data_IF_712107305756
#
_entry.id   IF_712107305756
#
_cell.length_a   1.000
_cell.length_b   1.000
_cell.length_c   1.000
_cell.angle_alpha   90.00
_cell.angle_beta   90.00
_cell.angle_gamma   90.00
#
_symmetry.space_group_name_H-M   'P 1'
#
loop_
_entity.id
_entity.type
_entity.pdbx_description
1 polymer ?
#
# COMPACT_ATOMS: atom_id res chain seq x y z
N UNK A 1 -28.47 8.31 72.90
CA UNK A 1 -27.77 7.81 71.57
C UNK A 1 -27.81 8.70 70.40
N UNK A 2 -26.60 9.45 70.46
CA UNK A 2 -26.68 10.72 68.83
C UNK A 2 -25.49 10.44 68.61
N UNK A 3 -23.91 9.66 69.35
CA UNK A 3 -22.98 10.26 67.71
C UNK A 3 -22.76 9.45 66.87
N UNK A 4 -24.00 8.26 67.14
CA UNK A 4 -23.32 6.96 66.30
C UNK A 4 -23.60 7.41 64.93
N UNK A 5 -24.60 8.14 64.28
CA UNK A 5 -25.42 8.40 63.17
C UNK A 5 -24.03 9.70 62.44
N UNK A 6 -23.37 10.17 62.78
CA UNK A 6 -22.57 11.26 61.94
C UNK A 6 -21.35 10.21 61.23
N UNK A 7 -20.97 9.35 62.09
CA UNK A 7 -19.42 8.20 61.68
C UNK A 7 -20.07 7.22 60.72
N UNK A 8 -21.25 6.91 60.61
CA UNK A 8 -21.45 6.12 59.17
C UNK A 8 -21.79 7.10 57.51
N UNK A 9 -22.09 8.49 58.10
CA UNK A 9 -22.58 9.17 56.80
C UNK A 9 -21.10 9.38 55.77
N UNK A 10 -19.93 9.85 56.72
CA UNK A 10 -18.84 9.86 56.36
C UNK A 10 -17.80 8.92 55.74
N UNK A 11 -18.48 7.70 55.66
CA UNK A 11 -17.56 6.77 55.56
C UNK A 11 -18.57 6.02 54.02
N UNK A 12 -19.97 6.62 53.90
CA UNK A 12 -20.48 6.36 52.61
C UNK A 12 -20.01 7.58 51.55
N UNK A 13 -19.96 8.36 51.61
CA UNK A 13 -18.78 9.71 50.82
C UNK A 13 -17.74 9.07 50.21
N UNK A 14 -17.16 8.34 50.72
CA UNK A 14 -15.65 7.98 50.25
C UNK A 14 -15.92 6.63 49.09
N UNK A 15 -17.06 6.04 49.23
CA UNK A 15 -16.85 4.94 48.61
C UNK A 15 -17.50 5.20 47.31
N UNK A 16 -18.43 6.29 46.94
CA UNK A 16 -18.94 6.25 45.60
C UNK A 16 -18.04 7.31 44.83
N UNK A 17 -16.90 8.18 45.16
CA UNK A 17 -15.70 8.37 44.20
C UNK A 17 -14.55 7.72 43.66
N UNK A 18 -14.76 6.41 43.69
CA UNK A 18 -14.07 5.57 43.03
C UNK A 18 -14.33 5.36 41.50
N UNK A 19 -15.46 5.39 41.40
CA UNK A 19 -16.53 4.28 39.99
C UNK A 19 -16.29 5.57 38.92
N UNK A 20 -15.85 6.56 39.12
CA UNK A 20 -16.23 7.55 37.90
C UNK A 20 -14.56 7.66 36.85
N UNK A 21 -14.35 6.60 36.38
CA UNK A 21 -13.18 6.38 35.36
C UNK A 21 -13.37 5.28 34.36
N UNK A 22 -14.19 4.92 33.58
CA UNK A 22 -13.72 3.71 32.74
C UNK A 22 -14.88 4.08 31.45
N UNK A 23 -15.88 4.92 31.39
CA UNK A 23 -16.63 4.90 30.29
C UNK A 23 -16.03 5.75 28.63
N UNK A 24 -15.03 6.69 28.99
CA UNK A 24 -14.47 7.27 27.55
C UNK A 24 -13.59 6.59 26.78
N UNK A 25 -12.67 5.94 27.41
CA UNK A 25 -11.41 5.24 26.56
C UNK A 25 -11.46 5.08 25.38
N UNK A 26 -12.75 4.03 25.26
CA UNK A 26 -13.31 3.62 23.94
C UNK A 26 -13.12 4.46 22.78
N UNK A 27 -13.66 5.59 23.48
CA UNK A 27 -14.16 6.63 22.58
C UNK A 27 -12.80 7.35 22.03
N UNK A 28 -12.05 7.53 23.19
CA UNK A 28 -10.79 8.01 22.93
C UNK A 28 -9.92 7.73 22.09
N UNK A 29 -9.74 6.04 22.17
CA UNK A 29 -9.25 5.02 21.42
C UNK A 29 -9.47 5.00 19.99
N UNK A 30 -10.65 5.23 19.67
CA UNK A 30 -11.41 5.21 18.12
C UNK A 30 -11.17 6.61 18.00
N UNK A 31 -10.75 7.62 18.78
CA UNK A 31 -10.53 9.20 17.80
C UNK A 31 -9.29 9.34 17.59
N UNK A 32 -8.29 8.67 18.42
CA UNK A 32 -6.66 8.47 18.42
C UNK A 32 -6.46 7.51 16.82
N UNK A 33 -7.51 6.44 16.88
CA UNK A 33 -7.29 5.55 15.65
C UNK A 33 -7.81 6.41 14.58
N UNK A 34 -8.60 6.89 14.56
CA UNK A 34 -8.99 7.86 13.60
C UNK A 34 -8.10 9.27 13.21
N UNK A 35 -7.34 9.31 13.86
CA UNK A 35 -6.83 10.79 13.88
C UNK A 35 -5.10 9.99 13.28
N UNK A 36 -5.33 9.01 14.01
CA UNK A 36 -3.64 8.11 13.08
C UNK A 36 -4.06 7.88 11.93
N UNK A 37 -4.92 7.83 11.06
CA UNK A 37 -5.35 7.30 9.91
C UNK A 37 -5.59 8.45 9.19
N UNK A 38 -6.28 9.70 9.70
CA UNK A 38 -5.81 10.69 8.82
C UNK A 38 -4.74 11.87 8.83
N UNK A 39 -3.71 11.31 9.85
CA UNK A 39 -2.31 11.86 9.67
C UNK A 39 -1.68 11.30 8.96
N UNK A 40 -1.52 9.92 9.18
CA UNK A 40 -0.89 9.00 7.90
C UNK A 40 -1.15 9.17 5.82
N UNK A 41 -2.95 9.21 6.27
CA UNK A 41 -3.49 9.58 4.81
C UNK A 41 -2.67 11.09 4.62
N UNK A 42 -2.87 11.82 5.20
CA UNK A 42 -2.19 13.10 5.25
C UNK A 42 -0.83 13.49 4.89
N UNK A 43 0.22 12.67 5.30
CA UNK A 43 1.58 12.59 4.81
C UNK A 43 1.72 11.85 3.57
N UNK A 44 1.29 10.61 3.13
CA UNK A 44 0.98 10.14 2.02
C UNK A 44 0.20 10.77 0.84
N UNK A 45 -0.34 11.77 1.14
CA UNK A 45 -0.83 12.76 0.30
C UNK A 45 -0.74 13.96 0.34
N UNK A 46 0.13 14.38 1.07
CA UNK A 46 1.45 15.23 1.15
C UNK A 46 2.29 15.12 0.36
N UNK A 47 3.06 13.44 0.54
CA UNK A 47 3.97 13.38 -0.86
C UNK A 47 3.00 13.44 -2.36
N UNK A 48 1.90 13.17 -2.00
CA UNK A 48 0.96 13.47 -3.82
C UNK A 48 0.75 14.69 -4.09
N UNK A 49 1.01 15.77 -3.31
CA UNK A 49 1.34 17.15 -3.83
C UNK A 49 2.32 18.03 -3.46
N UNK A 50 3.42 17.16 -2.93
CA UNK A 50 4.62 17.24 -3.50
C UNK A 50 5.70 16.81 -4.51
N UNK A 51 4.86 16.30 -5.59
CA UNK A 51 5.04 15.79 -6.59
C UNK A 51 5.74 16.77 -7.47
N UNK A 52 5.43 18.23 -7.65
CA UNK A 52 5.77 19.13 -8.69
C UNK A 52 6.51 20.36 -8.28
N UNK A 53 7.15 20.24 -7.42
CA UNK A 53 8.51 21.17 -7.21
C UNK A 53 9.95 21.07 -6.46
N UNK A 54 10.31 20.27 -6.47
CA UNK A 54 11.72 20.19 -6.28
C UNK A 54 12.04 18.92 -6.85
N UNK A 55 12.93 19.07 -8.24
CA UNK A 55 14.17 18.98 -8.95
C UNK A 55 14.52 17.23 -9.02
N UNK A 56 12.91 16.18 -8.89
CA UNK A 56 13.76 14.77 -8.65
C UNK A 56 13.03 14.63 -9.79
N UNK A 57 13.92 13.24 -10.43
CA UNK A 57 13.97 12.92 -11.82
C UNK A 57 11.84 12.38 -12.22
N UNK A 58 11.29 12.65 -12.88
CA UNK A 58 9.95 12.62 -13.37
C UNK A 58 9.79 11.07 -12.69
N UNK A 59 8.64 10.99 -12.34
CA UNK A 59 7.85 9.47 -12.23
C UNK A 59 8.19 8.89 -13.60
N UNK A 60 9.21 7.61 -13.84
CA UNK A 60 8.83 7.05 -14.78
C UNK A 60 7.15 6.07 -14.84
N UNK A 61 6.49 6.65 -15.43
CA UNK A 61 5.05 6.42 -15.72
C UNK A 61 4.33 5.91 -16.97
N UNK A 62 5.03 5.28 -17.93
CA UNK A 62 5.00 5.32 -19.04
C UNK A 62 3.28 4.59 -19.76
N UNK A 63 3.00 4.61 -20.93
CA UNK A 63 1.29 4.34 -21.43
C UNK A 63 1.88 2.96 -21.88
N UNK A 64 0.96 2.00 -21.22
CA UNK A 64 0.69 0.71 -21.57
C UNK A 64 -0.19 0.55 -22.05
N UNK A 65 -0.54 -0.89 -22.78
CA UNK A 65 -2.17 -1.07 -22.74
C UNK A 65 -2.52 -2.37 -21.82
N UNK A 66 -3.41 -2.65 -21.05
CA UNK A 66 -3.92 -2.96 -19.91
C UNK A 66 -5.23 -3.50 -20.27
N UNK A 67 -5.32 -4.85 -20.03
CA UNK A 67 -6.55 -6.14 -19.67
C UNK A 67 -7.19 -5.60 -18.38
N UNK A 68 -8.14 -4.94 -18.31
CA UNK A 68 -9.23 -4.50 -17.39
C UNK A 68 -10.44 -5.58 -16.83
N UNK A 69 -10.54 -6.40 -15.97
CA UNK A 69 -11.64 -7.05 -15.62
C UNK A 69 -12.47 -6.09 -14.88
N UNK A 70 -13.62 -5.74 -14.91
CA UNK A 70 -14.84 -5.11 -14.65
C UNK A 70 -15.51 -5.59 -13.36
N UNK A 71 -15.88 -5.07 -12.75
CA UNK A 71 -16.53 -5.30 -11.53
C UNK A 71 -18.13 -7.01 -12.21
N UNK A 72 -18.76 -6.05 -13.15
CA UNK A 72 -19.60 -7.08 -13.98
C UNK A 72 -18.96 -8.59 -14.74
N UNK A 73 -17.86 -8.69 -14.38
CA UNK A 73 -16.83 -9.46 -15.20
C UNK A 73 -16.99 -9.24 -17.04
N UNK A 74 -17.62 -8.01 -17.48
CA UNK A 74 -16.77 -7.52 -18.47
C UNK A 74 -15.30 -7.30 -18.44
N UNK A 75 -14.60 -7.30 -19.75
CA UNK A 75 -13.43 -6.90 -20.03
C UNK A 75 -12.82 -6.07 -21.05
N UNK A 76 -12.31 -5.01 -20.69
CA UNK A 76 -11.74 -3.83 -21.63
C UNK A 76 -10.20 -3.55 -21.84
N UNK A 77 -10.15 -3.50 -23.00
CA UNK A 77 -8.63 -2.92 -23.48
C UNK A 77 -8.41 -1.56 -23.53
N UNK A 78 -7.65 -0.86 -22.23
CA UNK A 78 -7.23 0.85 -21.77
C UNK A 78 -6.11 1.27 -22.28
N UNK A 79 -5.57 1.44 -23.09
CA UNK A 79 -4.45 2.36 -23.73
C UNK A 79 -3.89 3.44 -23.06
N UNK A 80 -3.66 3.64 -21.48
CA UNK A 80 -2.93 4.53 -20.62
C UNK A 80 -1.87 4.70 -19.94
N UNK A 81 -1.64 5.69 -19.31
CA UNK A 81 -1.12 5.57 -18.48
C UNK A 81 -2.05 5.62 -16.76
N UNK A 82 -1.27 5.11 -15.54
CA UNK A 82 -1.92 5.51 -14.46
C UNK A 82 -1.89 6.66 -13.80
N UNK A 83 -3.09 7.30 -13.68
CA UNK A 83 -3.09 8.85 -13.38
C UNK A 83 -3.46 9.30 -11.82
N UNK A 84 -3.38 9.75 -11.89
CA UNK A 84 -3.56 10.52 -10.06
C UNK A 84 -4.87 11.18 -10.20
N UNK A 85 -6.01 11.28 -9.14
CA UNK A 85 -7.46 12.44 -8.93
C UNK A 85 -6.85 12.44 -7.92
N UNK A 86 -6.53 14.15 -7.80
CA UNK A 86 -6.00 14.36 -6.44
C UNK A 86 -7.32 14.91 -5.74
N UNK A 87 -8.48 14.70 -6.18
CA UNK A 87 -9.58 15.27 -5.90
C UNK A 87 -10.45 13.93 -5.25
N UNK A 88 -9.98 13.14 -5.77
CA UNK A 88 -10.97 11.47 -5.44
C UNK A 88 -9.91 10.78 -4.63
N UNK A 89 -8.12 11.23 -4.50
CA UNK A 89 -7.51 10.40 -3.77
C UNK A 89 -7.10 9.09 -4.01
N UNK A 90 -7.54 8.97 -5.90
CA UNK A 90 -7.62 7.53 -6.26
C UNK A 90 -6.68 7.93 -7.99
N UNK A 91 -6.13 6.41 -8.44
CA UNK A 91 -5.66 6.44 -9.50
C UNK A 91 -6.66 6.02 -10.56
N UNK A 92 -6.62 6.08 -11.48
CA UNK A 92 -7.13 5.69 -13.03
C UNK A 92 -6.79 5.53 -13.90
N UNK A 93 -7.26 4.89 -14.90
CA UNK A 93 -7.16 4.82 -16.18
C UNK A 93 -7.68 5.79 -16.88
N UNK A 94 -6.95 6.17 -17.77
CA UNK A 94 -7.95 7.20 -18.85
C UNK A 94 -8.49 6.16 -19.82
N UNK A 95 -9.76 5.98 -20.40
CA UNK A 95 -10.95 5.21 -21.20
C UNK A 95 -10.93 5.91 -22.86
N UNK A 96 -10.36 5.80 -23.35
CA UNK A 96 -10.92 6.32 -24.45
C UNK A 96 -11.86 5.82 -25.60
N UNK A 97 -13.46 5.64 -25.68
CA UNK A 97 -13.85 5.57 -26.63
C UNK A 97 -13.81 5.89 -28.25
N UNK A 98 -13.20 5.24 -28.89
CA UNK A 98 -12.98 5.85 -30.30
C UNK A 98 -14.20 5.83 -31.32
N UNK A 99 -15.24 5.19 -30.78
CA UNK A 99 -16.69 5.03 -31.31
C UNK A 99 -16.98 6.45 -31.29
N UNK A 100 -17.18 7.42 -30.13
CA UNK A 100 -17.66 8.17 -29.86
C UNK A 100 -16.78 9.66 -30.58
N UNK A 101 -17.86 10.49 -31.24
CA UNK A 101 -17.31 11.33 -31.92
C UNK A 101 -16.38 12.60 -30.61
N UNK A 102 -15.35 12.84 -31.19
CA UNK A 102 -14.19 14.06 -30.54
C UNK A 102 -14.83 14.46 -29.12
N UNK A 103 -15.84 15.44 -30.16
CA UNK A 103 -16.26 16.15 -29.06
C UNK A 103 -17.63 15.85 -27.91
N UNK A 104 -17.44 14.28 -27.84
CA UNK A 104 -18.21 13.92 -27.44
C UNK A 104 -18.28 13.64 -25.72
N UNK A 105 -18.99 13.64 -24.55
CA UNK A 105 -18.50 13.93 -23.42
C UNK A 105 -18.05 12.86 -22.77
N UNK A 106 -18.69 11.76 -23.17
CA UNK A 106 -18.67 10.43 -22.92
C UNK A 106 -17.59 9.70 -23.39
N UNK A 107 -16.53 10.11 -24.55
CA UNK A 107 -15.79 9.57 -25.28
C UNK A 107 -14.80 9.63 -24.19
N UNK A 108 -14.57 10.28 -22.68
CA UNK A 108 -13.22 10.24 -21.87
C UNK A 108 -13.97 9.88 -20.96
N UNK A 109 -13.38 8.29 -20.39
CA UNK A 109 -14.04 8.14 -19.11
C UNK A 109 -12.63 7.59 -18.22
N UNK A 110 -12.73 8.03 -17.16
CA UNK A 110 -12.34 7.52 -15.64
C UNK A 110 -12.36 5.84 -15.18
N UNK A 111 -11.64 5.07 -15.10
CA UNK A 111 -11.58 3.60 -14.85
C UNK A 111 -11.15 3.93 -13.25
N UNK A 112 -11.92 3.64 -11.88
CA UNK A 112 -10.79 3.47 -10.92
C UNK A 112 -10.95 1.93 -10.54
N UNK A 113 -10.27 1.70 -9.41
CA UNK A 113 -9.71 0.61 -9.02
C UNK A 113 -10.87 -0.63 -8.47
N UNK A 114 -11.87 0.51 -7.78
CA UNK A 114 -13.39 -0.27 -7.36
C UNK A 114 -14.14 -0.32 -8.13
N UNK A 115 -14.13 -0.22 -9.45
CA UNK A 115 -14.58 -0.51 -10.70
C UNK A 115 -14.45 -1.93 -11.24
N UNK A 116 -13.19 -2.65 -10.97
CA UNK A 116 -12.20 -3.20 -11.49
C UNK A 116 -12.00 -4.45 -10.48
N UNK A 117 -12.39 -5.68 -10.63
CA UNK A 117 -12.36 -6.98 -9.97
C UNK A 117 -10.31 -7.05 -9.99
N UNK A 118 -9.81 -6.66 -11.64
CA UNK A 118 -8.61 -6.82 -11.70
C UNK A 118 -7.74 -6.11 -12.61
N UNK A 119 -6.84 -6.11 -13.00
CA UNK A 119 -6.07 -5.23 -14.13
C UNK A 119 -4.83 -6.39 -14.50
N UNK A 120 -4.05 -6.51 -15.96
CA UNK A 120 -2.89 -7.18 -16.42
C UNK A 120 -2.60 -6.25 -17.78
N UNK A 121 -1.26 -6.40 -17.66
CA UNK A 121 -0.60 -6.14 -18.57
C UNK A 121 0.59 -7.03 -19.21
N UNK A 122 0.28 -7.15 -20.57
CA UNK A 122 1.57 -7.96 -21.37
C UNK A 122 2.56 -7.78 -21.31
N UNK A 123 3.75 -8.10 -20.03
CA UNK A 123 5.39 -7.45 -20.97
C UNK A 123 5.87 -8.18 -22.28
N UNK A 124 6.48 -7.17 -22.83
CA UNK A 124 6.94 -7.58 -24.30
C UNK A 124 7.79 -8.99 -24.30
N UNK A 125 7.74 -9.60 -24.99
CA UNK A 125 8.53 -10.96 -24.92
C UNK A 125 10.11 -10.56 -25.13
N UNK A 126 10.48 -9.39 -25.41
CA UNK A 126 11.71 -9.35 -25.41
C UNK A 126 12.83 -9.06 -24.38
N UNK A 127 11.66 -9.14 -22.87
CA UNK A 127 11.95 -8.99 -21.83
C UNK A 127 12.68 -10.22 -21.05
N UNK A 128 12.20 -11.45 -21.19
CA UNK A 128 12.26 -13.14 -21.26
C UNK A 128 11.45 -14.04 -21.97
N UNK A 129 12.14 -14.47 -22.93
CA UNK A 129 11.90 -15.49 -23.11
C UNK A 129 11.26 -16.56 -22.30
N UNK A 130 10.12 -17.42 -22.92
CA UNK A 130 10.09 -19.25 -22.32
C UNK A 130 8.88 -18.80 -20.77
N UNK A 131 7.75 -18.23 -20.61
CA UNK A 131 7.36 -18.77 -19.54
C UNK A 131 5.61 -18.50 -20.30
N UNK A 132 4.67 -19.30 -19.61
CA UNK A 132 3.26 -18.74 -20.05
C UNK A 132 2.83 -17.59 -19.81
N UNK A 133 2.56 -16.46 -20.91
CA UNK A 133 2.06 -15.30 -20.60
C UNK A 133 2.45 -14.80 -19.54
N UNK A 134 3.50 -13.48 -19.64
CA UNK A 134 4.02 -13.02 -18.60
C UNK A 134 3.02 -11.46 -18.53
N UNK A 135 2.36 -11.92 -17.70
CA UNK A 135 0.77 -11.03 -17.24
C UNK A 135 1.51 -10.59 -16.08
N UNK A 136 1.85 -9.21 -16.12
CA UNK A 136 2.00 -8.36 -15.02
C UNK A 136 0.89 -8.06 -14.25
N UNK A 137 0.25 -8.64 -13.18
CA UNK A 137 -1.34 -8.46 -12.42
C UNK A 137 -1.17 -7.36 -11.83
N UNK A 138 -2.38 -6.67 -11.61
CA UNK A 138 -2.83 -5.48 -10.33
C UNK A 138 -3.76 -5.82 -9.08
N UNK A 139 -3.73 -6.04 -8.43
CA UNK A 139 -4.59 -5.87 -7.00
C UNK A 139 -5.25 -4.53 -7.01
N UNK A 140 -6.55 -5.03 -7.68
CA UNK A 140 -7.45 -3.46 -7.04
C UNK A 140 -7.49 -3.10 -5.68
N UNK A 141 -7.69 -2.05 -5.20
CA UNK A 141 -7.70 -1.64 -3.79
C UNK A 141 -8.40 -0.16 -3.59
N UNK A 142 -8.75 0.29 -2.71
CA UNK A 142 -9.70 1.32 -2.96
C UNK A 142 -8.97 2.51 -3.15
N UNK A 143 -8.14 2.67 -3.44
CA UNK A 143 -7.05 3.81 -4.21
C UNK A 143 -6.47 3.47 -5.35
N UNK A 144 -5.97 2.39 -5.31
CA UNK A 144 -4.95 2.04 -6.42
C UNK A 144 -5.15 0.88 -6.73
N UNK A 145 -4.29 0.46 -7.81
CA UNK A 145 -3.79 -1.15 -8.47
C UNK A 145 -2.72 -1.33 -7.84
N UNK A 146 -2.43 -2.49 -6.72
CA UNK A 146 -1.30 -2.66 -6.12
C UNK A 146 -0.42 -3.69 -7.24
N UNK A 147 0.52 -3.58 -7.81
CA UNK A 147 1.26 -4.37 -8.26
C UNK A 147 2.73 -4.99 -8.05
N UNK A 148 2.76 -6.03 -7.79
CA UNK A 148 3.93 -6.92 -7.10
C UNK A 148 5.28 -6.72 -7.99
N UNK A 149 5.99 -5.99 -7.54
CA UNK A 149 7.44 -5.37 -8.19
C UNK A 149 8.43 -6.37 -7.71
N UNK A 150 8.75 -6.49 -6.37
CA UNK A 150 9.34 -7.30 -5.76
C UNK A 150 8.76 -8.66 -4.99
N UNK A 151 9.84 -10.07 -5.62
CA UNK A 151 9.16 -11.34 -5.27
C UNK A 151 10.14 -11.73 -4.11
N UNK A 152 9.81 -12.48 -3.41
CA UNK A 152 10.54 -12.94 -1.93
C UNK A 152 9.85 -13.52 -0.37
N UNK A 153 10.93 -13.39 0.50
CA UNK A 153 10.25 -13.62 1.44
C UNK A 153 9.42 -12.50 2.21
N UNK A 154 10.06 -11.07 1.87
CA UNK A 154 9.02 -9.61 1.62
C UNK A 154 9.14 -9.65 0.20
N UNK A 155 7.36 -9.90 -0.42
CA UNK A 155 6.94 -8.95 -1.50
C UNK A 155 6.56 -7.56 -1.59
N UNK A 156 7.25 -6.62 -2.48
CA UNK A 156 6.46 -5.18 -2.12
C UNK A 156 5.91 -4.95 -3.57
N UNK A 157 5.06 -3.95 -3.12
CA UNK A 157 3.86 -3.67 -4.17
C UNK A 157 4.06 -1.95 -4.27
N UNK A 158 3.64 -1.86 -6.08
CA UNK A 158 3.84 -0.65 -6.44
C UNK A 158 2.33 0.11 -7.02
N UNK A 159 2.00 1.01 -6.27
CA UNK A 159 0.92 1.41 -7.27
C UNK A 159 1.34 1.93 -8.81
N UNK A 160 2.27 1.76 -9.40
CA UNK A 160 2.51 1.73 -10.75
C UNK A 160 3.12 0.07 -11.35
N UNK A 161 2.61 0.02 -12.71
CA UNK A 161 3.21 -1.11 -13.19
C UNK A 161 4.54 -1.66 -13.85
N UNK A 162 5.39 -0.74 -13.06
CA UNK A 162 6.87 -0.90 -13.56
C UNK A 162 7.76 -1.90 -13.08
N UNK A 163 8.50 -3.02 -13.49
CA UNK A 163 9.38 -3.72 -12.66
C UNK A 163 10.40 -3.19 -12.09
N UNK A 164 10.39 -4.04 -11.26
CA UNK A 164 11.86 -3.14 -10.20
C UNK A 164 13.31 -3.67 -10.72
N UNK A 165 13.87 -4.47 -11.87
CA UNK A 165 14.83 -4.84 -12.59
C UNK A 165 14.35 -3.58 -13.97
N UNK A 166 13.80 -2.69 -14.07
CA UNK A 166 13.71 -1.64 -14.73
C UNK A 166 14.58 -0.27 -13.70
N UNK A 167 15.80 -0.10 -15.05
CA UNK A 167 16.63 0.79 -14.42
C UNK A 167 15.80 2.09 -14.05
N UNK A 168 14.76 2.58 -14.43
CA UNK A 168 13.81 3.47 -14.30
C UNK A 168 12.95 3.26 -13.27
N UNK A 169 12.96 2.59 -12.43
CA UNK A 169 11.98 1.99 -11.59
C UNK A 169 12.58 3.16 -10.10
N UNK A 170 10.87 3.01 -9.64
CA UNK A 170 11.50 4.67 -8.40
C UNK A 170 10.73 4.06 -6.97
N UNK A 171 11.34 3.87 -5.96
CA UNK A 171 11.05 2.97 -5.08
C UNK A 171 9.39 3.99 -4.48
N UNK A 172 10.02 5.47 -4.45
CA UNK A 172 8.48 5.73 -4.07
C UNK A 172 7.43 5.72 -4.19
N UNK A 173 7.22 4.61 -5.50
CA UNK A 173 5.79 4.26 -5.89
C UNK A 173 5.38 3.02 -4.92
N UNK A 174 6.35 2.74 -3.99
CA UNK A 174 5.65 1.49 -3.24
C UNK A 174 4.89 2.02 -2.15
N UNK A 175 3.52 0.77 -2.05
CA UNK A 175 2.75 1.23 -1.60
C UNK A 175 2.46 0.43 -0.73
N UNK A 176 2.93 -1.17 -0.71
CA UNK A 176 1.96 -2.47 0.11
C UNK A 176 3.44 -3.28 0.41
N UNK A 177 3.62 -4.02 1.52
CA UNK A 177 4.43 -4.93 2.11
C UNK A 177 3.38 -6.30 2.10
N UNK A 178 4.17 -7.23 1.97
CA UNK A 178 3.51 -8.40 2.15
C UNK A 178 4.58 -9.59 2.68
N UNK A 179 4.52 -10.00 4.10
CA UNK A 179 5.48 -11.03 4.36
C UNK A 179 5.23 -12.44 4.48
N UNK A 180 6.16 -13.59 3.45
CA UNK A 180 5.80 -14.46 2.75
C UNK A 180 4.51 -14.44 2.06
N UNK A 181 2.82 -15.31 2.76
CA UNK A 181 1.78 -15.54 1.65
C UNK A 181 0.77 -14.61 2.92
N UNK A 182 1.04 -13.91 4.18
CA UNK A 182 0.37 -13.15 5.01
C UNK A 182 -0.39 -11.97 4.40
N UNK A 183 -0.84 -11.44 5.19
CA UNK A 183 -1.23 -9.92 4.69
C UNK A 183 -0.21 -9.47 4.12
N UNK A 184 -1.55 -7.92 3.05
CA UNK A 184 -0.76 -7.15 2.25
C UNK A 184 -0.54 -5.70 3.67
N UNK A 185 -0.09 -5.47 3.96
CA UNK A 185 0.28 -4.43 4.94
C UNK A 185 0.51 -2.83 4.28
N UNK A 186 0.25 -1.88 4.71
CA UNK A 186 0.58 -0.47 4.41
C UNK A 186 2.30 -0.37 4.35
N UNK A 187 2.63 -0.02 2.89
CA UNK A 187 4.26 0.84 3.54
C UNK A 187 4.61 1.69 3.92
N UNK A 188 5.76 1.40 5.51
CA UNK A 188 6.08 2.34 6.36
C UNK A 188 7.31 1.90 6.70
N UNK A 189 8.31 2.67 7.42
CA UNK A 189 9.71 2.57 8.05
C UNK A 189 8.97 1.28 9.26
N UNK A 190 8.09 0.80 9.79
CA UNK A 190 7.88 0.48 11.20
C UNK A 190 7.70 -1.00 10.57
N UNK A 191 6.60 -1.15 9.82
CA UNK A 191 6.23 -2.61 9.52
C UNK A 191 7.41 -2.71 8.66
N UNK A 192 8.09 -2.50 8.27
CA UNK A 192 9.23 -2.92 7.47
C UNK A 192 10.53 -3.53 8.71
N UNK A 193 10.80 -2.86 9.49
CA UNK A 193 10.87 -2.94 10.60
C UNK A 193 10.86 -4.61 11.21
N UNK A 194 9.58 -4.36 11.17
CA UNK A 194 9.03 -5.41 12.15
C UNK A 194 9.38 -6.35 11.21
N UNK A 195 9.01 -6.75 9.86
CA UNK A 195 9.00 -7.96 9.11
C UNK A 195 11.03 -8.51 8.71
N UNK A 196 11.63 -7.31 8.80
CA UNK A 196 13.46 -7.33 8.42
C UNK A 196 13.68 -7.97 9.76
N UNK A 197 13.07 -8.15 11.24
CA UNK A 197 13.40 -8.91 12.41
C UNK A 197 15.06 -8.09 12.91
N UNK A 198 15.52 -9.05 13.05
CA UNK A 198 17.34 -8.82 13.48
C UNK A 198 17.94 -8.97 12.37
N UNK A 199 17.92 -8.76 10.77
CA UNK A 199 18.91 -8.70 10.03
C UNK A 199 19.60 -7.47 9.94
N UNK A 200 20.66 -7.15 10.37
CA UNK A 200 21.29 -6.07 10.55
C UNK A 200 21.69 -5.18 9.48
N UNK A 201 21.77 -6.25 8.40
CA UNK A 201 22.22 -5.91 7.08
C UNK A 201 21.05 -5.05 6.62
N UNK A 202 19.94 -5.77 6.45
CA UNK A 202 18.92 -4.76 6.41
C UNK A 202 18.30 -3.38 6.76
N UNK A 203 18.25 -4.09 8.32
CA UNK A 203 18.23 -2.64 9.17
C UNK A 203 18.99 -1.65 9.04
N UNK A 204 20.41 -1.70 8.74
CA UNK A 204 21.43 -0.62 8.15
C UNK A 204 21.09 0.51 6.96
N UNK A 205 20.41 -0.52 5.91
CA UNK A 205 19.57 0.20 4.81
C UNK A 205 18.54 1.11 5.09
N UNK A 206 17.68 0.67 5.88
CA UNK A 206 16.51 0.99 6.62
C UNK A 206 16.69 2.62 7.23
N UNK A 207 17.86 2.15 7.73
CA UNK A 207 18.75 3.62 8.23
C UNK A 207 18.62 4.95 7.45
N UNK A 208 19.21 4.25 6.55
CA UNK A 208 19.81 4.99 5.26
C UNK A 208 18.94 5.18 4.43
N UNK A 209 17.62 5.10 4.86
CA UNK A 209 16.47 5.38 3.65
C UNK A 209 16.28 5.01 2.99
N UNK A 210 17.31 3.73 2.47
CA UNK A 210 17.32 3.01 1.30
C UNK A 210 16.27 1.71 1.62
N UNK A 211 15.02 1.82 1.42
CA UNK A 211 13.98 0.98 1.72
C UNK A 211 14.03 -0.37 0.87
N UNK A 212 14.01 -0.20 -0.31
CA UNK A 212 13.79 -1.32 -1.68
C UNK A 212 15.60 -2.20 -1.33
N UNK A 213 16.71 -1.62 -1.06
CA UNK A 213 17.73 -2.40 -1.23
C UNK A 213 17.69 -3.19 0.18
N UNK A 214 17.17 -2.80 0.97
CA UNK A 214 16.31 -3.13 2.71
C UNK A 214 15.63 -4.54 2.10
N UNK A 215 14.90 -4.79 1.60
CA UNK A 215 13.98 -5.52 1.25
C UNK A 215 15.05 -6.45 0.79
N UNK A 216 15.44 -6.45 -0.51
CA UNK A 216 16.48 -6.83 -1.64
C UNK A 216 17.29 -7.61 -0.98
N UNK A 217 18.21 -7.03 0.13
CA UNK A 217 19.14 -7.64 1.11
C UNK A 217 18.83 -9.15 1.71
N UNK A 218 17.15 -8.67 2.53
CA UNK A 218 16.43 -9.13 3.43
C UNK A 218 16.32 -11.03 3.00
N UNK A 219 15.64 -10.18 1.63
CA UNK A 219 15.15 -11.42 0.55
C UNK A 219 16.26 -12.31 0.31
N UNK A 220 17.39 -11.92 -0.49
CA UNK A 220 18.71 -12.55 -0.16
C UNK A 220 19.49 -13.17 0.96
N UNK A 221 19.68 -12.61 1.88
CA UNK A 221 20.12 -13.42 3.41
C UNK A 221 18.55 -14.72 3.74
N UNK A 222 17.60 -13.88 3.25
CA UNK A 222 16.54 -15.44 3.72
C UNK A 222 16.78 -16.55 3.11
N UNK A 223 17.08 -16.15 1.35
CA UNK A 223 17.01 -17.63 0.75
C UNK A 223 18.22 -18.10 0.65
N UNK A 224 19.72 -17.50 1.42
CA UNK A 224 20.97 -18.07 1.75
C UNK A 224 20.70 -19.06 2.81
N UNK A 225 19.60 -18.31 4.07
CA UNK A 225 19.58 -19.14 5.03
C UNK A 225 19.19 -20.41 4.76
N UNK A 226 18.04 -20.30 3.83
CA UNK A 226 17.17 -21.96 3.29
C UNK A 226 17.76 -23.04 3.00
N UNK A 227 18.96 -22.52 2.00
CA UNK A 227 19.40 -22.99 1.12
C UNK A 227 20.27 -23.77 2.47
N UNK A 228 21.16 -23.66 3.00
CA UNK A 228 22.07 -23.78 3.95
C UNK A 228 21.42 -25.01 5.51
N UNK A 229 20.17 -24.89 5.63
CA UNK A 229 19.67 -25.72 6.07
C UNK A 229 18.74 -26.84 5.78
N UNK A 230 18.66 -26.45 4.72
CA UNK A 230 18.85 -27.79 3.93
C UNK A 230 19.80 -28.71 3.63
N UNK A 231 19.81 -30.46 3.37
CA UNK A 231 20.76 -31.43 3.82
C UNK A 231 20.60 -31.44 2.34
N UNK A 232 22.41 -31.34 1.31
CA UNK A 232 22.51 -31.88 0.54
C UNK A 232 21.87 -32.94 0.20
N UNK A 233 21.21 -33.45 -0.94
CA UNK A 233 21.07 -35.21 -0.88
C UNK A 233 21.65 -35.04 -2.59
#
# INVERSE_FOLDING_TARGET
MKPVFNFLSLLLFIIISYTATAQNMVAVNRMFANQNMQFNMQMQMNRSMMWGHWGKAEIYNPKHTFTVTMLDGTTKEVSSKIYADTTAHKSYLLFVDKTLAKKDSNRNQKIYPQQTKAISRVLSPYEYAEAPSNNFKGIAKDSCWMFKVVKGKISAYSLLSEEDDNMDFNPSTLVGLQLDKGDIVKFNEDNLKVMVGNDTDALEKIRKKDYLKAIKIYNRNAEKTAKNVLPQR
#
